data_IF_560639368338
#
_entry.id   IF_560639368338
#
_cell.length_a   1.000
_cell.length_b   1.000
_cell.length_c   1.000
_cell.angle_alpha   90.00
_cell.angle_beta   90.00
_cell.angle_gamma   90.00
#
_symmetry.space_group_name_H-M   'P 1'
#
loop_
_entity.id
_entity.type
_entity.pdbx_description
1 polymer ?
#
# COMPACT_ATOMS: atom_id res chain seq x y z
N UNK A 1 7.80 -18.60 5.46
CA UNK A 1 7.41 -18.93 6.32
C UNK A 1 7.67 -17.31 7.43
N UNK A 2 9.08 -17.83 7.60
CA UNK A 2 9.52 -16.36 8.70
C UNK A 2 10.01 -15.10 7.60
N UNK A 3 10.53 -15.50 7.25
CA UNK A 3 11.32 -14.48 5.88
C UNK A 3 10.33 -13.59 5.56
N UNK A 4 9.43 -14.40 4.52
CA UNK A 4 7.82 -13.62 4.03
C UNK A 4 7.17 -12.65 4.82
N UNK A 5 7.51 -13.11 6.42
CA UNK A 5 6.97 -12.51 7.56
C UNK A 5 7.74 -10.88 7.34
N UNK A 6 9.06 -11.08 7.75
CA UNK A 6 9.77 -10.17 7.90
C UNK A 6 9.71 -9.36 6.94
N UNK A 7 9.78 -9.58 5.63
CA UNK A 7 9.65 -8.93 4.64
C UNK A 7 8.03 -8.24 4.41
N UNK A 8 7.11 -8.61 4.60
CA UNK A 8 5.90 -8.35 4.70
C UNK A 8 5.96 -6.78 6.17
N UNK A 9 6.57 -7.38 6.62
CA UNK A 9 6.67 -5.82 7.86
C UNK A 9 7.55 -5.16 7.76
N UNK A 10 8.51 -5.57 7.03
CA UNK A 10 9.88 -4.30 6.75
C UNK A 10 9.00 -3.19 5.31
N UNK A 11 7.83 -4.05 4.39
CA UNK A 11 7.49 -3.17 2.96
C UNK A 11 6.34 -2.21 4.04
N UNK A 12 5.35 -2.84 4.86
CA UNK A 12 4.69 -2.13 5.89
C UNK A 12 5.12 -1.05 6.76
N UNK A 13 5.84 -1.33 7.07
CA UNK A 13 6.74 0.03 7.98
C UNK A 13 7.34 1.31 6.94
N UNK A 14 8.09 0.71 6.11
CA UNK A 14 8.92 1.61 5.21
C UNK A 14 6.60 2.58 4.15
N UNK A 15 6.18 1.88 3.96
CA UNK A 15 5.14 2.40 3.25
C UNK A 15 4.35 3.50 4.14
N UNK A 16 4.43 2.93 5.67
CA UNK A 16 3.50 4.01 6.50
C UNK A 16 4.48 5.36 6.95
N UNK A 17 5.21 4.93 7.04
CA UNK A 17 6.74 5.91 7.43
C UNK A 17 6.78 7.03 6.03
N UNK A 18 6.08 6.75 4.66
CA UNK A 18 6.13 7.56 3.98
C UNK A 18 4.59 7.97 3.36
N UNK A 19 3.49 7.71 4.33
CA UNK A 19 2.08 8.67 4.27
C UNK A 19 1.00 7.67 3.36
N UNK A 20 1.30 6.40 3.71
CA UNK A 20 0.42 5.03 2.92
C UNK A 20 -0.78 4.90 4.39
N UNK A 21 -1.52 4.21 3.88
CA UNK A 21 -2.61 3.39 4.63
C UNK A 21 -2.40 1.95 4.20
N UNK A 22 -2.29 0.87 5.27
CA UNK A 22 -2.28 -0.61 4.43
C UNK A 22 -3.40 -1.10 4.48
N UNK A 23 -4.08 -2.12 4.04
CA UNK A 23 -5.44 -2.68 3.73
C UNK A 23 -4.85 -3.77 4.67
N UNK A 24 -5.82 -4.69 5.76
CA UNK A 24 -5.75 -5.33 6.76
C UNK A 24 -5.86 -6.92 5.58
N UNK A 25 -6.33 -6.93 4.37
CA UNK A 25 -6.83 -8.44 3.76
C UNK A 25 -5.50 -8.65 2.71
N UNK A 26 -4.78 -7.79 2.40
CA UNK A 26 -3.89 -7.74 1.33
C UNK A 26 -2.25 -7.35 1.59
N UNK A 27 -2.02 -7.64 1.66
CA UNK A 27 -0.21 -7.43 2.21
C UNK A 27 0.20 -6.31 1.82
N UNK A 28 0.16 -6.43 0.06
CA UNK A 28 0.92 -6.15 -0.97
C UNK A 28 -0.45 -4.57 -1.10
N UNK A 29 -1.24 -4.07 -0.79
CA UNK A 29 -2.64 -2.68 -0.96
C UNK A 29 -2.05 -2.25 -0.04
N UNK A 30 -1.47 -0.86 -0.52
CA UNK A 30 -1.54 0.73 -0.02
C UNK A 30 -2.19 1.58 -0.85
N UNK A 31 -2.59 2.51 0.23
CA UNK A 31 -3.56 3.71 -0.58
C UNK A 31 -3.03 4.63 0.43
N UNK A 32 -2.48 5.93 -0.49
CA UNK A 32 -2.08 7.04 -0.27
C UNK A 32 -2.63 8.30 0.54
N UNK A 33 -2.47 8.71 1.85
CA UNK A 33 -3.71 9.14 2.49
C UNK A 33 -3.86 10.37 2.28
N UNK A 34 -3.06 11.25 1.68
CA UNK A 34 -3.25 12.46 1.26
C UNK A 34 -3.96 12.55 -0.02
N UNK A 35 -4.30 12.13 -0.89
CA UNK A 35 -5.32 11.49 -1.82
C UNK A 35 -6.56 12.05 -1.58
N UNK A 36 -7.01 12.85 -1.92
CA UNK A 36 -8.00 13.27 -1.14
C UNK A 36 -9.55 13.22 -2.39
N UNK A 37 -9.10 12.41 -3.18
CA UNK A 37 -10.05 11.98 -4.14
C UNK A 37 -10.74 10.80 -4.35
N UNK A 38 -11.80 9.89 -4.30
CA UNK A 38 -12.61 8.73 -4.84
C UNK A 38 -12.65 9.26 -6.24
N UNK A 39 -11.96 9.57 -6.97
CA UNK A 39 -11.54 9.23 -8.22
C UNK A 39 -11.29 8.72 -8.92
N UNK A 40 -12.23 7.94 -10.00
CA UNK A 40 -11.69 6.62 -10.62
C UNK A 40 -11.28 6.80 -11.93
N UNK A 41 -10.26 6.38 -12.75
CA UNK A 41 -9.71 6.77 -14.28
C UNK A 41 -9.97 5.72 -14.87
N UNK A 42 -9.91 6.01 -16.41
CA UNK A 42 -10.66 5.21 -17.29
C UNK A 42 -9.71 5.26 -18.33
N UNK A 43 -8.56 4.96 -18.67
CA UNK A 43 -7.88 5.40 -19.66
C UNK A 43 -6.15 4.14 -19.38
N UNK A 44 -5.87 4.32 -20.94
CA UNK A 44 -4.93 2.95 -21.02
C UNK A 44 -3.68 3.47 -20.18
N UNK A 45 -3.48 2.50 -19.56
CA UNK A 45 -2.07 2.33 -19.12
C UNK A 45 -1.05 1.74 -19.92
N UNK A 46 -0.07 3.15 -20.28
CA UNK A 46 1.18 2.17 -21.42
C UNK A 46 2.46 2.02 -20.66
#
# INVERSE_FOLDING_TARGET
GKEQKKNRQLLKTIMLSHGFSDYSMEWWHFTFRSDPRNKYWDFDVK
#
